data_IF_909686272879
#
_entry.id   IF_909686272879
#
_cell.length_a   1.000
_cell.length_b   1.000
_cell.length_c   1.000
_cell.angle_alpha   90.00
_cell.angle_beta   90.00
_cell.angle_gamma   90.00
#
_symmetry.space_group_name_H-M   'P 1'
#
loop_
_entity.id
_entity.type
_entity.pdbx_description
1 polymer ?
#
# COMPACT_ATOMS: atom_id res chain seq x y z
N UNK A 1 12.09 4.21 8.18
CA UNK A 1 12.25 3.31 6.56
C UNK A 1 11.96 4.41 5.46
N UNK A 2 12.82 4.50 4.54
CA UNK A 2 11.71 5.47 3.62
C UNK A 2 10.70 4.96 3.26
N UNK A 3 9.77 5.59 1.97
CA UNK A 3 8.66 5.33 1.59
C UNK A 3 8.82 3.92 0.63
N UNK A 4 10.03 4.76 -0.25
CA UNK A 4 10.98 3.79 -1.40
C UNK A 4 11.31 2.39 -0.76
N UNK A 5 11.74 2.25 0.80
CA UNK A 5 11.80 0.91 1.32
C UNK A 5 10.59 0.15 1.67
N UNK A 6 9.64 1.02 2.11
CA UNK A 6 8.26 0.40 2.41
C UNK A 6 7.93 -0.13 0.79
N UNK A 7 7.82 0.29 -0.11
CA UNK A 7 7.48 -0.16 -1.59
C UNK A 7 7.95 -1.17 -1.70
N UNK A 8 9.69 -1.57 -1.89
CA UNK A 8 9.91 -2.59 -2.41
C UNK A 8 9.86 -3.59 -1.04
N UNK A 9 9.73 -3.81 0.39
CA UNK A 9 9.35 -4.29 1.17
C UNK A 9 7.71 -5.07 1.33
N UNK A 10 6.80 -4.16 0.61
CA UNK A 10 5.88 -4.55 0.11
C UNK A 10 5.71 -5.75 -0.68
N UNK A 11 6.44 -5.01 -1.98
CA UNK A 11 6.38 -6.01 -2.76
C UNK A 11 7.27 -7.43 -2.31
N UNK A 12 8.04 -7.89 -1.77
CA UNK A 12 8.78 -8.82 -1.11
C UNK A 12 7.52 -9.55 -0.08
N UNK A 13 6.65 -9.09 0.76
CA UNK A 13 6.05 -9.57 1.08
C UNK A 13 4.43 -10.27 0.39
N UNK A 14 4.78 -9.61 -0.69
CA UNK A 14 3.06 -10.12 -1.64
C UNK A 14 3.89 -11.05 -2.32
N UNK A 15 5.26 -11.17 -2.98
CA UNK A 15 5.79 -12.66 -3.75
C UNK A 15 6.07 -13.42 -3.16
N UNK A 16 6.21 -13.60 -1.85
CA UNK A 16 7.22 -14.59 -0.97
C UNK A 16 6.48 -14.87 0.03
N UNK A 17 6.25 -13.88 1.01
CA UNK A 17 5.56 -14.21 2.39
C UNK A 17 4.41 -14.58 2.33
N UNK A 18 3.57 -13.83 1.45
CA UNK A 18 1.56 -13.92 2.05
C UNK A 18 1.52 -15.05 0.34
N UNK A 19 2.43 -15.29 -0.32
CA UNK A 19 2.18 -15.52 -1.69
C UNK A 19 0.62 -17.11 -1.33
N UNK A 20 0.01 -16.64 -2.23
CA UNK A 20 -1.48 -17.41 -2.21
C UNK A 20 -2.16 -16.96 -1.35
N UNK A 21 -1.80 -16.63 0.10
CA UNK A 21 -3.03 -15.61 0.38
C UNK A 21 -3.66 -14.70 0.25
N UNK A 22 -4.97 -15.02 -1.02
CA UNK A 22 -5.14 -13.97 -1.81
C UNK A 22 -6.07 -12.56 -0.63
N UNK A 23 -6.51 -12.82 0.12
CA UNK A 23 -7.02 -11.78 1.17
C UNK A 23 -5.50 -10.60 1.79
N UNK A 24 -4.71 -11.07 2.28
CA UNK A 24 -3.60 -10.46 2.22
C UNK A 24 -3.07 -9.49 1.17
N UNK A 25 -2.76 -10.94 0.23
CA UNK A 25 -2.00 -9.77 -1.00
C UNK A 25 -3.31 -8.82 -1.41
N UNK A 26 -4.44 -8.91 -1.16
CA UNK A 26 -5.17 -7.57 -2.14
C UNK A 26 -4.88 -6.55 -1.29
N UNK A 27 -4.40 -6.11 0.35
CA UNK A 27 -4.40 -5.27 1.60
C UNK A 27 -2.87 -5.16 0.92
N UNK A 28 -2.21 -5.66 0.59
CA UNK A 28 -0.69 -5.33 0.38
C UNK A 28 -0.70 -4.24 -1.35
N UNK A 29 -1.73 -4.98 -1.93
CA UNK A 29 -1.96 -4.34 -3.04
C UNK A 29 -2.35 -2.90 -3.02
N UNK A 30 -3.36 -2.83 -1.97
CA UNK A 30 -4.33 -1.81 -1.61
C UNK A 30 -3.08 -0.50 -1.19
N UNK A 31 -2.50 -0.95 -0.07
CA UNK A 31 -1.71 0.15 0.31
C UNK A 31 -0.49 0.45 -0.83
N UNK A 32 -0.01 -0.45 -1.77
CA UNK A 32 0.90 0.29 -2.80
C UNK A 32 0.34 0.99 -3.62
N UNK A 33 -0.98 0.87 -3.73
CA UNK A 33 -1.80 1.99 -4.44
C UNK A 33 -1.87 3.24 -3.90
N UNK A 34 -2.16 3.33 -2.51
CA UNK A 34 -1.89 4.31 -2.14
C UNK A 34 -0.90 5.21 -1.78
N UNK A 35 0.20 4.45 -1.69
CA UNK A 35 1.57 5.09 -1.20
C UNK A 35 2.04 5.73 -3.00
N UNK A 36 1.32 4.99 -4.19
CA UNK A 36 1.40 5.32 -5.29
C UNK A 36 0.77 6.97 -5.68
N UNK A 37 -0.67 6.98 -5.01
CA UNK A 37 -1.14 8.36 -5.76
C UNK A 37 -0.92 9.03 -4.82
N UNK A 38 -0.18 9.36 -4.03
CA UNK A 38 0.51 9.99 -2.75
C UNK A 38 1.35 10.64 -3.62
N UNK A 39 2.57 9.41 -4.51
CA UNK A 39 3.42 10.41 -4.99
C UNK A 39 3.23 10.93 -6.23
N UNK A 40 2.29 10.30 -6.71
CA UNK A 40 2.15 11.09 -8.08
C UNK A 40 1.53 12.33 -8.01
N UNK A 41 1.02 12.66 -6.83
CA UNK A 41 0.46 14.01 -5.89
C UNK A 41 1.29 14.71 -5.57
N UNK A 42 2.43 14.42 -5.65
CA UNK A 42 3.71 15.23 -4.77
C UNK A 42 3.57 15.30 -3.07
N UNK A 43 2.47 14.70 -2.57
CA UNK A 43 2.10 14.58 -1.49
C UNK A 43 2.65 13.92 -0.21
N UNK A 44 3.59 13.29 -1.11
CA UNK A 44 4.85 12.41 -0.15
C UNK A 44 6.00 12.44 -1.64
N UNK A 45 7.10 12.21 -0.83
CA UNK A 45 8.06 11.35 -1.49
C UNK A 45 8.59 10.62 -1.07
N UNK A 46 9.50 9.83 -1.80
CA UNK A 46 9.95 8.51 -1.71
C UNK A 46 10.94 8.73 -0.80
N UNK A 47 11.68 9.61 -0.39
CA UNK A 47 12.42 9.84 0.80
C UNK A 47 12.37 9.98 1.73
N UNK A 48 11.03 10.21 2.19
CA UNK A 48 10.17 10.64 3.57
C UNK A 48 10.56 9.20 4.35
N UNK A 49 10.17 9.53 5.60
CA UNK A 49 10.18 8.59 6.60
C UNK A 49 8.40 8.11 6.70
N UNK A 50 8.90 6.62 6.38
CA UNK A 50 7.43 5.91 6.66
C UNK A 50 6.63 6.27 7.98
N UNK A 51 7.44 6.24 8.48
CA UNK A 51 6.17 6.39 10.48
C UNK A 51 6.19 8.10 10.28
N UNK A 52 6.54 9.05 9.75
CA UNK A 52 6.16 10.27 9.52
C UNK A 52 4.39 10.44 8.71
N UNK A 53 4.66 9.77 7.58
CA UNK A 53 3.15 9.66 6.71
C UNK A 53 2.51 8.86 7.01
N UNK A 54 2.43 7.53 7.49
CA UNK A 54 2.19 6.42 7.65
C UNK A 54 0.36 6.86 7.94
N UNK A 55 -0.04 7.46 8.56
CA UNK A 55 -1.43 8.27 8.53
C UNK A 55 -1.89 8.34 7.53
N UNK A 56 -0.81 8.94 6.21
CA UNK A 56 -2.01 9.80 5.46
C UNK A 56 -1.93 8.88 4.29
N UNK A 57 -1.16 7.63 4.63
CA UNK A 57 -1.13 6.67 3.30
C UNK A 57 -2.09 5.86 4.32
N UNK A 58 -2.59 5.62 5.25
CA UNK A 58 -3.50 4.77 6.00
C UNK A 58 -5.36 5.37 5.23
N UNK A 59 -5.28 6.94 5.45
CA UNK A 59 -6.32 7.97 5.11
C UNK A 59 -6.35 7.37 3.36
N UNK A 60 -5.48 7.67 2.64
CA UNK A 60 -5.74 6.94 1.31
C UNK A 60 -6.51 5.98 0.91
N UNK A 61 -6.26 4.79 2.08
CA UNK A 61 -6.49 3.44 1.66
C UNK A 61 -7.81 3.15 1.08
N UNK A 62 -8.18 3.06 -0.09
CA UNK A 62 -9.34 3.04 -0.56
C UNK A 62 -10.47 1.37 -0.30
N UNK A 63 -10.84 1.14 1.24
CA UNK A 63 -11.28 0.18 1.70
C UNK A 63 -12.71 -0.31 1.22
N UNK A 64 -13.16 0.48 0.59
CA UNK A 64 -14.17 0.07 -0.22
C UNK A 64 -14.58 -0.58 -1.48
N UNK A 65 -12.99 -0.41 -1.98
CA UNK A 65 -12.56 -1.01 -2.86
C UNK A 65 -13.20 -2.89 -2.62
N UNK A 66 -12.85 -3.13 -1.73
CA UNK A 66 -13.70 -4.50 -0.86
C UNK A 66 -14.77 -4.73 -1.60
N UNK A 67 -15.23 -4.05 -1.08
CA UNK A 67 -17.19 -4.44 -1.28
C UNK A 67 -17.57 -4.51 -2.59
N UNK A 68 -16.50 -4.17 -3.69
CA UNK A 68 -17.00 -4.48 -5.18
C UNK A 68 -16.59 -5.39 -5.42
N UNK A 69 -15.65 -6.64 -4.92
CA UNK A 69 -15.18 -7.67 -5.07
C UNK A 69 -16.02 -8.72 -4.55
N UNK A 70 -16.66 -8.53 -3.20
CA UNK A 70 -17.69 -9.41 -2.61
C UNK A 70 -19.08 -9.26 -2.77
N UNK A 71 -19.29 -8.77 -4.19
CA UNK A 71 -20.81 -8.53 -4.96
C UNK A 71 -20.61 -9.03 -5.83
N UNK A 72 -20.10 -10.26 -6.28
CA UNK A 72 -20.30 -11.12 -7.02
C UNK A 72 -20.50 -12.72 -6.93
#
# INVERSE_FOLDING_TARGET
>A
MTVLEMKEFLGDLYRDVYKGDTLIQINLVQMGWAIERLLVSERISPFDDYDEVSRLIYDEIDFEQRSKHERN
#
